data_IF_826482582922
#
_entry.id   IF_826482582922
#
_cell.length_a   1.000
_cell.length_b   1.000
_cell.length_c   1.000
_cell.angle_alpha   90.00
_cell.angle_beta   90.00
_cell.angle_gamma   90.00
#
_symmetry.space_group_name_H-M   'P 1'
#
loop_
_entity.id
_entity.type
_entity.pdbx_description
1 polymer ?
#
# COMPACT_ATOMS: atom_id res chain seq x y z
N UNK A 1 -17.14 -7.94 17.53
CA UNK A 1 -15.61 -8.03 17.83
C UNK A 1 -15.72 -7.16 17.18
N UNK A 2 -14.32 -6.34 17.37
CA UNK A 2 -13.37 -5.06 17.12
C UNK A 2 -12.17 -5.55 16.44
N UNK A 3 -11.98 -5.45 14.76
CA UNK A 3 -11.11 -5.89 14.48
C UNK A 3 -10.08 -7.75 14.52
N UNK A 4 -11.53 -8.25 14.45
CA UNK A 4 -11.35 -9.66 15.11
C UNK A 4 -10.81 -10.35 13.25
N UNK A 5 -9.86 -10.61 12.42
CA UNK A 5 -9.60 -11.16 11.21
C UNK A 5 -9.13 -12.47 11.71
N UNK A 6 -9.93 -13.29 12.61
CA UNK A 6 -9.57 -15.00 12.88
C UNK A 6 -9.90 -15.73 11.74
N UNK A 7 -10.66 -15.23 10.68
CA UNK A 7 -11.11 -16.19 9.44
C UNK A 7 -10.73 -15.52 8.10
N UNK A 8 -10.34 -15.96 7.36
CA UNK A 8 -10.83 -15.39 5.70
C UNK A 8 -11.98 -15.03 5.00
N UNK A 9 -12.39 -14.01 5.84
CA UNK A 9 -13.45 -13.28 5.01
C UNK A 9 -14.60 -13.40 6.22
N UNK A 10 -15.52 -12.30 6.09
CA UNK A 10 -16.73 -12.26 6.88
C UNK A 10 -18.00 -13.45 6.79
N UNK A 11 -18.29 -13.79 5.76
CA UNK A 11 -19.05 -15.25 5.35
C UNK A 11 -18.43 -16.54 6.02
N UNK A 12 -17.01 -16.99 6.17
CA UNK A 12 -16.75 -17.84 6.87
C UNK A 12 -16.86 -18.02 8.38
N UNK A 13 -16.76 -16.45 9.22
CA UNK A 13 -17.19 -16.64 10.28
C UNK A 13 -18.17 -16.36 10.98
N UNK A 14 -19.25 -16.37 9.79
CA UNK A 14 -20.54 -16.43 9.82
C UNK A 14 -21.11 -18.02 9.95
N UNK A 15 -20.61 -18.61 8.90
CA UNK A 15 -20.74 -20.04 8.93
C UNK A 15 -20.56 -20.99 10.16
N UNK A 16 -19.80 -20.44 10.69
CA UNK A 16 -19.24 -21.75 12.02
C UNK A 16 -20.17 -20.54 12.93
N UNK A 17 -20.45 -19.62 13.16
CA UNK A 17 -21.49 -19.51 14.06
C UNK A 17 -20.17 -18.28 15.06
N UNK A 18 -19.16 -18.05 14.52
CA UNK A 18 -18.19 -16.86 15.65
C UNK A 18 -18.22 -15.37 15.11
N UNK A 19 -19.57 -15.10 14.10
CA UNK A 19 -19.62 -13.63 13.91
C UNK A 19 -21.02 -13.89 13.64
N UNK A 20 -22.15 -12.62 13.96
CA UNK A 20 -23.40 -12.49 13.90
C UNK A 20 -23.93 -11.87 12.37
N UNK A 21 -25.07 -13.05 11.62
CA UNK A 21 -24.76 -12.82 10.69
C UNK A 21 -26.21 -11.36 10.56
N UNK A 22 -25.06 -10.07 10.05
CA UNK A 22 -26.22 -8.97 9.63
C UNK A 22 -27.04 -9.26 8.87
N UNK A 23 -26.99 -9.90 7.85
CA UNK A 23 -28.06 -9.66 7.05
C UNK A 23 -29.05 -8.95 7.22
N UNK A 24 -30.11 -9.77 7.43
CA UNK A 24 -31.71 -9.30 7.87
C UNK A 24 -31.63 -8.10 8.72
N UNK A 25 -31.36 -7.58 9.82
CA UNK A 25 -31.03 -6.32 10.81
C UNK A 25 -30.19 -5.46 10.47
N UNK A 26 -29.31 -5.48 9.39
CA UNK A 26 -28.54 -4.13 9.05
C UNK A 26 -29.11 -2.82 8.74
N UNK A 27 -30.71 -3.17 8.09
CA UNK A 27 -31.00 -2.24 7.68
C UNK A 27 -32.38 -1.59 8.93
N UNK A 28 -32.59 -2.28 9.30
CA UNK A 28 -33.30 -1.89 10.97
C UNK A 28 -32.66 -1.04 11.62
N UNK A 29 -31.23 -1.66 12.07
CA UNK A 29 -30.30 -1.09 12.99
C UNK A 29 -29.64 -0.03 12.80
N UNK A 30 -29.19 -0.42 11.17
CA UNK A 30 -28.19 0.77 10.52
C UNK A 30 -29.01 1.42 9.51
N UNK A 31 -29.81 2.22 9.36
CA UNK A 31 -30.42 2.55 7.86
C UNK A 31 -29.61 3.53 7.52
N UNK A 32 -28.66 4.40 8.20
CA UNK A 32 -27.86 5.76 7.33
C UNK A 32 -26.92 4.98 6.24
N UNK A 33 -26.33 3.51 7.73
CA UNK A 33 -25.18 2.83 6.68
C UNK A 33 -25.83 1.96 5.01
N UNK A 34 -26.71 1.22 5.61
CA UNK A 34 -27.76 0.49 4.59
C UNK A 34 -28.21 1.08 3.60
N UNK A 35 -28.49 2.89 3.47
CA UNK A 35 -28.62 3.77 2.22
C UNK A 35 -26.95 4.18 1.70
N UNK A 36 -26.35 3.96 2.29
CA UNK A 36 -25.14 4.39 2.14
C UNK A 36 -24.52 3.31 0.94
N UNK A 37 -24.35 2.14 1.40
CA UNK A 37 -24.02 0.90 0.85
C UNK A 37 -24.46 0.30 0.02
N UNK A 38 -25.96 0.64 0.29
CA UNK A 38 -26.93 0.45 -0.97
C UNK A 38 -27.52 1.68 -2.17
N UNK A 39 -26.32 2.52 -1.96
CA UNK A 39 -26.55 3.77 -2.96
C UNK A 39 -25.45 3.71 -4.07
N UNK A 40 -24.87 2.45 -4.16
CA UNK A 40 -23.65 2.05 -5.32
C UNK A 40 -23.88 0.64 -5.55
N UNK A 41 -23.50 0.22 -6.80
CA UNK A 41 -23.38 -1.43 -7.04
C UNK A 41 -22.17 -1.96 -6.52
N UNK A 42 -21.38 -1.02 -7.03
CA UNK A 42 -19.55 -1.48 -6.46
C UNK A 42 -19.44 -1.73 -4.77
N UNK A 43 -20.11 -0.86 -3.93
CA UNK A 43 -19.70 -0.20 -2.47
C UNK A 43 -20.96 -1.75 -2.02
N UNK A 44 -22.19 -2.08 -2.93
CA UNK A 44 -22.54 -3.44 -2.33
C UNK A 44 -22.07 -4.95 -2.55
N UNK A 45 -21.16 -4.64 -3.53
CA UNK A 45 -20.15 -6.01 -3.75
C UNK A 45 -19.24 -6.21 -2.55
N UNK A 46 -18.86 -4.78 -2.60
CA UNK A 46 -17.92 -5.06 -1.23
C UNK A 46 -18.28 -5.11 0.18
N UNK A 47 -19.14 -5.16 0.09
CA UNK A 47 -19.89 -5.31 1.57
C UNK A 47 -20.66 -6.57 1.80
N UNK A 48 -20.82 -7.05 0.82
CA UNK A 48 -21.41 -8.36 0.98
C UNK A 48 -20.78 -9.72 0.50
N UNK A 49 -21.11 -10.73 0.97
CA UNK A 49 -19.97 -12.56 -0.45
C UNK A 49 -20.97 -12.38 -0.80
N UNK A 50 -20.35 -13.32 -1.87
CA UNK A 50 -21.38 -13.71 -2.94
C UNK A 50 -22.43 -14.72 -2.55
N UNK A 51 -22.23 -15.59 -1.55
CA UNK A 51 -23.58 -16.23 -0.98
C UNK A 51 -24.82 -15.12 -0.23
N UNK A 52 -24.63 -13.77 -0.43
CA UNK A 52 -25.43 -12.70 0.28
C UNK A 52 -25.45 -12.36 1.64
N UNK A 53 -24.11 -12.78 2.64
CA UNK A 53 -24.31 -12.63 3.84
C UNK A 53 -23.61 -11.48 3.97
N UNK A 54 -24.10 -10.37 4.96
CA UNK A 54 -23.58 -10.01 5.35
C UNK A 54 -22.60 -9.88 6.88
N UNK A 55 -21.78 -10.18 7.02
CA UNK A 55 -21.17 -10.16 8.17
C UNK A 55 -20.30 -9.38 8.76
N UNK A 56 -20.11 -8.03 7.91
CA UNK A 56 -19.40 -6.78 9.32
C UNK A 56 -20.18 -5.64 8.80
N UNK A 57 -19.82 -4.61 9.46
CA UNK A 57 -19.92 -3.07 8.90
C UNK A 57 -18.30 -2.52 8.55
N UNK A 58 -17.98 -2.24 7.80
CA UNK A 58 -17.19 -1.64 7.22
C UNK A 58 -17.22 -0.07 7.35
N UNK A 59 -15.83 0.24 7.26
CA UNK A 59 -15.93 2.05 7.90
C UNK A 59 -16.32 2.63 6.52
N UNK A 60 -16.47 3.79 6.80
CA UNK A 60 -17.53 4.52 5.59
C UNK A 60 -16.36 5.60 5.58
N UNK A 61 -15.65 5.81 4.70
CA UNK A 61 -14.56 6.46 3.99
C UNK A 61 -15.70 7.68 3.13
N UNK A 62 -15.90 8.95 3.56
CA UNK A 62 -16.57 10.22 2.95
C UNK A 62 -16.12 10.58 1.64
N UNK A 63 -14.97 10.83 1.67
CA UNK A 63 -13.77 10.82 0.59
C UNK A 63 -13.35 9.61 -0.33
N UNK A 64 -12.82 10.07 -1.49
CA UNK A 64 -11.64 8.77 -2.36
C UNK A 64 -10.51 8.72 -0.96
N UNK A 65 -10.25 7.25 -1.56
CA UNK A 65 -9.39 6.66 -0.01
C UNK A 65 -8.23 7.73 -0.03
N UNK A 66 -7.40 7.78 1.56
CA UNK A 66 -6.62 8.16 1.96
C UNK A 66 -4.99 7.22 1.49
N UNK A 67 -4.32 8.46 0.81
CA UNK A 67 -3.22 7.79 0.97
C UNK A 67 -2.29 6.94 1.75
N UNK A 68 -2.32 5.60 1.87
CA UNK A 68 -1.80 5.16 3.13
C UNK A 68 -0.59 5.40 2.82
N UNK A 69 0.63 5.36 1.91
CA UNK A 69 2.17 5.24 1.64
C UNK A 69 2.23 6.43 0.58
N UNK A 70 3.33 7.04 1.01
CA UNK A 70 4.12 8.40 0.33
C UNK A 70 5.26 8.23 0.52
N UNK A 71 6.07 8.41 -0.50
CA UNK A 71 7.82 9.06 0.05
C UNK A 71 7.60 10.41 0.42
N UNK A 72 8.45 10.00 1.80
CA UNK A 72 8.64 11.30 2.53
C UNK A 72 10.35 11.89 1.64
N UNK A 73 10.25 13.28 1.49
CA UNK A 73 11.21 13.69 1.72
C UNK A 73 11.81 14.85 2.51
N UNK A 74 12.84 14.80 3.19
CA UNK A 74 13.86 15.48 4.52
C UNK A 74 13.83 16.99 3.46
N UNK A 75 13.40 17.94 3.47
CA UNK A 75 13.30 19.39 3.53
C UNK A 75 14.62 19.80 3.06
N UNK A 76 15.86 19.45 4.64
CA UNK A 76 17.13 19.71 4.51
C UNK A 76 17.95 19.08 2.71
N UNK A 77 17.81 17.46 2.33
CA UNK A 77 17.74 17.08 1.21
C UNK A 77 17.76 17.84 0.01
N UNK A 78 16.48 18.32 -0.44
CA UNK A 78 16.14 19.12 -1.48
C UNK A 78 17.19 20.38 -0.93
N UNK A 79 17.68 21.24 0.26
CA UNK A 79 18.16 22.07 -0.16
C UNK A 79 19.52 22.29 -0.18
N UNK A 80 19.98 21.09 0.59
CA UNK A 80 21.86 20.12 -0.35
C UNK A 80 21.70 19.78 -1.56
N UNK A 81 20.81 19.66 -1.79
CA UNK A 81 21.07 19.07 -3.68
C UNK A 81 20.83 20.02 -4.25
N UNK A 82 19.60 21.18 -4.22
CA UNK A 82 19.63 22.19 -4.56
C UNK A 82 18.41 21.67 -5.87
N UNK A 83 17.56 20.47 -6.20
CA UNK A 83 17.11 19.78 -7.23
C UNK A 83 15.59 20.02 -6.50
N UNK A 84 14.68 20.05 -7.41
CA UNK A 84 13.31 20.04 -6.99
C UNK A 84 12.56 18.91 -6.47
N UNK A 85 11.46 18.38 -6.20
CA UNK A 85 11.19 17.53 -5.76
C UNK A 85 10.75 16.77 -7.09
N UNK A 86 11.14 15.35 -6.91
CA UNK A 86 10.92 14.58 -8.12
C UNK A 86 10.04 13.99 -8.79
N UNK A 87 9.48 14.29 -9.91
CA UNK A 87 7.95 13.92 -10.16
C UNK A 87 7.72 12.48 -11.05
N UNK A 88 9.00 11.75 -11.35
CA UNK A 88 9.60 10.79 -12.13
C UNK A 88 10.32 9.83 -11.73
N UNK A 89 10.40 8.66 -11.94
CA UNK A 89 11.69 7.88 -11.13
C UNK A 89 12.97 7.80 -11.65
N UNK A 90 13.27 8.81 -13.05
CA UNK A 90 14.45 9.28 -13.69
C UNK A 90 14.69 10.07 -12.36
N UNK A 91 13.82 11.55 -12.50
CA UNK A 91 14.20 12.42 -11.33
C UNK A 91 14.54 12.17 -10.41
N UNK A 92 13.69 11.14 -9.79
CA UNK A 92 13.87 10.28 -8.21
C UNK A 92 15.43 9.79 -8.13
N UNK A 93 15.50 8.76 -9.11
CA UNK A 93 17.26 8.45 -9.35
C UNK A 93 18.38 9.53 -8.95
N UNK A 94 18.32 10.50 -10.14
CA UNK A 94 18.75 11.64 -10.03
C UNK A 94 19.17 11.91 -8.85
N UNK A 95 17.98 12.81 -7.58
CA UNK A 95 17.91 13.15 -6.43
C UNK A 95 18.63 12.13 -5.46
N UNK A 96 18.34 10.80 -5.33
CA UNK A 96 19.18 9.94 -5.05
C UNK A 96 20.33 9.83 -4.77
N UNK A 97 21.41 10.11 -6.20
CA UNK A 97 22.46 9.96 -6.11
C UNK A 97 23.24 11.46 -5.54
N UNK A 98 22.13 12.34 -6.15
CA UNK A 98 22.90 13.58 -5.70
C UNK A 98 23.17 13.86 -3.85
N UNK A 99 21.86 12.95 -3.68
CA UNK A 99 22.10 12.71 -2.07
C UNK A 99 22.95 12.42 -1.42
N UNK A 100 22.92 11.33 -2.31
CA UNK A 100 24.54 10.10 -1.63
C UNK A 100 25.76 11.01 -1.88
N UNK A 101 26.08 12.47 -2.73
CA UNK A 101 27.16 13.04 -3.44
C UNK A 101 27.14 13.99 -2.57
N UNK A 102 25.64 14.01 -1.67
CA UNK A 102 25.74 14.95 -0.46
C UNK A 102 25.99 14.61 0.79
N UNK A 103 26.71 13.28 0.77
CA UNK A 103 26.51 13.06 2.09
C UNK A 103 25.50 11.94 2.65
N UNK A 104 24.55 11.40 2.26
CA UNK A 104 23.42 11.16 2.82
C UNK A 104 24.17 9.53 2.47
N UNK A 105 24.51 8.14 3.98
CA UNK A 105 24.78 7.46 3.43
C UNK A 105 23.56 5.98 3.30
N UNK A 106 22.45 6.73 3.58
CA UNK A 106 21.36 5.65 2.92
C UNK A 106 20.17 6.77 2.28
N UNK A 107 20.65 7.01 1.18
CA UNK A 107 19.91 8.46 0.32
C UNK A 107 18.09 7.65 0.12
N UNK A 108 17.97 6.46 -0.12
CA UNK A 108 16.39 5.77 -0.09
C UNK A 108 16.68 5.24 0.79
N UNK A 109 15.53 5.21 2.31
CA UNK A 109 15.25 4.52 3.71
C UNK A 109 14.46 3.60 3.29
N UNK A 110 14.41 2.59 2.41
CA UNK A 110 13.96 1.77 2.19
C UNK A 110 13.25 0.38 2.89
N UNK A 111 12.22 0.13 2.86
CA UNK A 111 11.78 -1.15 4.09
C UNK A 111 10.56 -1.77 3.30
N UNK A 112 10.98 -3.02 3.78
CA UNK A 112 9.37 -4.19 3.45
C UNK A 112 8.70 -3.59 5.10
N UNK A 113 7.56 -3.42 5.17
CA UNK A 113 6.72 -3.64 6.23
C UNK A 113 6.28 -5.14 5.68
N UNK A 114 6.37 -6.34 6.50
CA UNK A 114 6.42 -7.73 6.77
C UNK A 114 6.99 -8.16 5.19
N UNK A 115 7.92 -7.98 4.78
CA UNK A 115 8.92 -8.57 3.70
C UNK A 115 8.09 -8.44 2.39
N UNK A 116 7.58 -6.78 1.96
CA UNK A 116 6.84 -6.82 0.87
C UNK A 116 7.87 -5.70 -0.11
N UNK A 117 8.25 -6.44 -1.07
CA UNK A 117 9.06 -5.50 -2.34
C UNK A 117 7.99 -4.51 -2.71
N UNK A 118 6.70 -5.57 -2.87
CA UNK A 118 5.98 -3.76 -3.94
C UNK A 118 5.03 -3.09 -2.84
N UNK A 119 5.29 -2.04 -2.61
CA UNK A 119 4.76 -1.06 -1.27
C UNK A 119 4.00 -0.49 -1.71
N UNK A 120 3.33 -0.35 -3.39
CA UNK A 120 2.63 0.51 -3.80
C UNK A 120 3.28 1.96 -4.13
N UNK A 121 4.07 2.33 -3.63
CA UNK A 121 4.96 3.65 -3.53
C UNK A 121 5.47 3.54 -5.13
N UNK A 122 7.01 2.92 -5.39
CA UNK A 122 7.94 3.14 -6.67
C UNK A 122 7.16 2.22 -7.47
N UNK A 123 6.78 0.87 -7.09
CA UNK A 123 6.41 0.42 -8.24
C UNK A 123 4.91 0.20 -8.72
N UNK A 124 3.97 1.53 -8.26
CA UNK A 124 3.05 2.21 -8.99
C UNK A 124 3.21 2.54 -9.76
N UNK A 125 4.60 3.45 -10.26
CA UNK A 125 4.89 4.51 -11.37
C UNK A 125 5.06 3.03 -12.51
N UNK A 126 5.07 1.94 -12.59
CA UNK A 126 5.51 1.09 -13.11
C UNK A 126 4.09 0.08 -13.48
N UNK A 127 3.05 0.99 -13.10
CA UNK A 127 1.67 0.24 -13.05
C UNK A 127 1.86 -1.57 -12.37
N UNK A 128 2.53 -1.70 -11.73
CA UNK A 128 2.63 -3.18 -10.74
C UNK A 128 2.13 -2.89 -9.45
N UNK A 129 1.09 -3.65 -9.52
CA UNK A 129 0.30 -4.00 -7.77
C UNK A 129 1.23 -5.36 -6.82
N UNK A 130 0.93 -5.15 -5.90
CA UNK A 130 1.92 -6.53 -4.96
C UNK A 130 0.21 -7.42 -4.45
N UNK A 131 -0.29 -7.55 -5.79
CA UNK A 131 -1.67 -8.38 -5.34
C UNK A 131 -2.10 -8.62 -6.63
N UNK A 132 -3.22 -9.62 -6.78
CA UNK A 132 -4.41 -9.34 -7.89
C UNK A 132 -5.17 -7.90 -7.99
N UNK A 133 -4.90 -7.80 -9.02
CA UNK A 133 -5.87 -6.20 -9.69
C UNK A 133 -6.50 -6.79 -11.15
N UNK A 134 -7.10 -5.51 -11.14
CA UNK A 134 -8.02 -5.95 -13.24
C UNK A 134 -7.04 -4.98 -13.49
N UNK A 135 -6.68 -5.42 -14.87
CA UNK A 135 -5.97 -4.45 -15.99
C UNK A 135 -6.83 -3.74 -16.81
N UNK A 136 -6.15 -3.08 -17.75
CA UNK A 136 -7.07 -1.86 -18.42
C UNK A 136 -7.95 -2.82 -19.50
N UNK A 137 -8.07 -4.02 -19.50
CA UNK A 137 -8.92 -5.11 -20.36
C UNK A 137 -9.80 -5.62 -19.51
N UNK A 138 -10.22 -5.44 -18.07
CA UNK A 138 -10.82 -5.74 -17.64
C UNK A 138 -10.66 -7.23 -17.03
N UNK A 139 -9.26 -7.69 -17.06
CA UNK A 139 -9.12 -9.43 -16.27
C UNK A 139 -8.61 -9.26 -15.48
N UNK A 140 -8.65 -10.29 -14.46
CA UNK A 140 -7.78 -10.69 -13.72
C UNK A 140 -6.19 -10.31 -13.57
N UNK A 141 -5.09 -9.80 -12.71
CA UNK A 141 -3.86 -10.50 -13.02
C UNK A 141 -3.17 -10.08 -12.28
N UNK A 142 -1.86 -10.76 -12.22
CA UNK A 142 -1.15 -10.75 -10.60
C UNK A 142 0.20 -9.78 -10.98
N UNK A 143 -0.14 -8.71 -10.31
CA UNK A 143 1.09 -8.23 -10.31
C UNK A 143 2.73 -8.21 -10.49
N UNK A 144 2.58 -8.97 -9.23
CA UNK A 144 4.35 -9.24 -9.90
C UNK A 144 4.40 -10.62 -10.55
N UNK A 145 3.76 -11.04 -11.45
CA UNK A 145 3.63 -11.88 -12.60
C UNK A 145 3.88 -10.94 -14.20
N UNK A 146 3.85 -9.05 -13.59
CA UNK A 146 3.66 -9.14 -15.10
C UNK A 146 5.29 -8.54 -15.71
N UNK A 147 5.10 -8.05 -16.52
CA UNK A 147 6.22 -8.12 -17.26
C UNK A 147 7.13 -6.80 -16.93
N UNK A 148 6.54 -5.45 -16.60
CA UNK A 148 7.06 -4.78 -15.77
C UNK A 148 7.42 -4.62 -14.55
N UNK A 149 7.00 -5.65 -13.82
CA UNK A 149 7.33 -6.12 -12.51
C UNK A 149 8.99 -6.55 -13.02
N UNK A 150 9.21 -7.13 -13.47
CA UNK A 150 10.59 -7.30 -14.18
C UNK A 150 11.57 -6.03 -14.16
N UNK A 151 11.04 -5.44 -14.62
CA UNK A 151 11.46 -3.63 -15.12
C UNK A 151 11.89 -2.98 -13.87
N UNK A 152 10.55 -2.98 -12.96
CA UNK A 152 10.44 -2.54 -11.39
C UNK A 152 11.70 -2.69 -10.67
N UNK A 153 11.77 -4.54 -10.39
CA UNK A 153 13.04 -4.92 -9.72
C UNK A 153 14.47 -5.00 -9.91
N UNK A 154 14.59 -5.09 -11.85
CA UNK A 154 15.47 -4.05 -12.10
C UNK A 154 16.07 -3.08 -11.69
N UNK A 155 15.28 -1.94 -11.79
CA UNK A 155 15.42 -0.99 -11.15
C UNK A 155 15.95 -1.08 -9.94
N UNK A 156 15.15 -1.58 -8.96
CA UNK A 156 15.44 -1.54 -7.62
C UNK A 156 16.50 -2.29 -7.44
N UNK A 157 16.97 -3.49 -7.75
CA UNK A 157 18.36 -3.93 -8.08
C UNK A 157 19.75 -2.93 -8.34
N UNK A 158 19.21 -2.35 -9.11
CA UNK A 158 20.77 -1.21 -9.81
C UNK A 158 20.40 -0.63 -8.89
N UNK A 159 19.92 0.38 -8.42
CA UNK A 159 19.93 1.21 -7.11
C UNK A 159 20.80 1.08 -5.68
N UNK A 160 20.35 -0.62 -5.66
CA UNK A 160 20.75 -0.84 -4.61
C UNK A 160 22.29 -1.49 -4.85
N UNK A 161 23.05 -1.96 -5.98
CA UNK A 161 24.07 -1.97 -6.55
C UNK A 161 24.73 -0.80 -6.59
N UNK A 162 24.23 0.71 -6.68
CA UNK A 162 24.75 2.01 -6.88
C UNK A 162 24.77 2.49 -5.29
N UNK A 163 24.27 1.50 -4.04
CA UNK A 163 23.80 2.18 -2.89
C UNK A 163 22.86 3.29 -2.51
N UNK A 164 22.33 3.35 -3.31
CA UNK A 164 21.24 4.19 -3.26
C UNK A 164 20.03 3.55 -1.93
N UNK A 165 19.80 2.47 -2.07
CA UNK A 165 19.16 1.68 -1.16
C UNK A 165 19.84 1.63 -0.20
N UNK A 166 19.02 1.38 1.25
CA UNK A 166 20.34 0.93 2.76
C UNK A 166 20.01 -0.71 2.57
N UNK A 167 21.42 -1.00 3.15
CA UNK A 167 21.76 -2.32 2.91
C UNK A 167 20.90 -3.56 3.42
N UNK A 168 20.25 -3.04 4.46
CA UNK A 168 19.31 -3.64 5.33
C UNK A 168 18.12 -3.76 5.19
N UNK A 169 17.88 -2.92 4.03
CA UNK A 169 15.77 -3.11 3.64
C UNK A 169 15.47 -4.06 4.00
N UNK A 170 15.65 -5.47 3.89
CA UNK A 170 14.48 -6.91 3.91
C UNK A 170 14.57 -6.71 5.99
N UNK A 171 15.54 -6.40 6.38
CA UNK A 171 15.60 -6.78 8.11
C UNK A 171 15.49 -5.82 9.03
N UNK A 172 15.28 -4.69 8.27
CA UNK A 172 15.11 -3.29 9.35
C UNK A 172 13.78 -3.63 9.50
N UNK A 173 13.60 -3.16 10.83
CA UNK A 173 12.19 -2.75 11.68
C UNK A 173 12.03 -2.06 10.94
N UNK A 174 10.53 -0.94 11.26
CA UNK A 174 10.08 -0.23 11.12
C UNK A 174 10.75 0.79 12.21
N UNK A 175 10.14 0.80 13.65
CA UNK A 175 11.27 1.65 14.64
C UNK A 175 12.12 1.64 14.17
N UNK A 176 13.34 0.59 13.59
CA UNK A 176 14.89 1.28 13.12
C UNK A 176 14.47 2.13 12.21
N UNK A 177 13.81 2.11 11.23
CA UNK A 177 13.98 2.72 9.89
C UNK A 177 13.48 4.22 10.36
N UNK A 178 12.41 4.18 11.49
CA UNK A 178 11.51 6.17 11.67
C UNK A 178 12.76 6.42 12.72
N UNK A 179 13.92 5.52 13.43
CA UNK A 179 14.95 6.38 14.21
C UNK A 179 15.94 6.79 13.23
N UNK A 180 16.16 5.98 11.96
CA UNK A 180 17.35 6.55 11.21
C UNK A 180 16.40 7.54 10.39
N UNK A 181 15.52 8.08 9.56
CA UNK A 181 14.94 8.87 9.51
C UNK A 181 14.74 10.12 10.35
N UNK A 182 14.97 10.31 11.42
CA UNK A 182 14.75 11.19 12.02
C UNK A 182 16.12 11.24 12.71
N UNK A 183 17.13 10.89 12.83
CA UNK A 183 18.68 11.08 13.44
C UNK A 183 19.07 11.95 12.17
N UNK A 184 18.93 11.81 10.91
CA UNK A 184 19.32 12.13 9.28
C UNK A 184 20.42 11.87 8.93
N UNK A 185 20.13 10.41 8.75
CA UNK A 185 21.54 9.27 8.26
C UNK A 185 20.43 9.25 6.92
#
# INVERSE_FOLDING_TARGET
AFGCDIYEGSGAGVNEGAYLDLTDIVDEYMPNYSAWRNSDEERRKTTITDEGIVGGVYGLAPYNEWCWFGLLIKQEALDKTGLPVPETVDELHDFLVACKEAGYSQPLNYGSNYGQIFTGIINGAYGVWDWMFVDDNGKAAWGPGQEKAKEYLTTMQNWYKEGLINTDWATADFNQRMAEAVSGD
#
